data_IF_087644714564
#
_entry.id   IF_087644714564
#
_cell.length_a   1.000
_cell.length_b   1.000
_cell.length_c   1.000
_cell.angle_alpha   90.00
_cell.angle_beta   90.00
_cell.angle_gamma   90.00
#
_symmetry.space_group_name_H-M   'P 1'
#
loop_
_entity.id
_entity.type
_entity.pdbx_description
1 polymer ?
#
# COMPACT_ATOMS: atom_id res chain seq x y z
N UNK A 1 -9.18 29.43 -16.37
CA UNK A 1 -9.60 28.22 -16.09
C UNK A 1 -9.54 26.83 -16.50
N UNK A 2 -10.07 26.87 -17.78
CA UNK A 2 -9.83 25.48 -18.62
C UNK A 2 -8.56 25.17 -19.25
N UNK A 3 -7.20 26.16 -18.87
CA UNK A 3 -6.16 26.09 -19.82
C UNK A 3 -5.39 25.44 -18.03
N UNK A 4 -5.85 25.62 -17.01
CA UNK A 4 -5.49 25.15 -15.87
C UNK A 4 -5.17 23.98 -15.12
N UNK A 5 -6.56 24.03 -15.93
CA UNK A 5 -7.36 22.24 -15.28
C UNK A 5 -6.44 21.33 -16.58
N UNK A 6 -6.12 21.49 -17.84
CA UNK A 6 -5.46 20.77 -18.45
C UNK A 6 -4.01 20.61 -17.82
N UNK A 7 -3.39 21.42 -17.84
CA UNK A 7 -2.27 21.69 -16.69
C UNK A 7 -2.07 20.60 -15.85
N UNK A 8 -2.70 20.76 -14.57
CA UNK A 8 -3.15 19.59 -13.69
C UNK A 8 -3.41 18.36 -13.65
N UNK A 9 -4.27 18.12 -15.11
CA UNK A 9 -4.80 16.84 -15.80
C UNK A 9 -3.61 15.46 -15.59
N UNK A 10 -2.92 16.75 -16.85
CA UNK A 10 -1.83 16.08 -17.47
C UNK A 10 -0.40 15.53 -16.14
N UNK A 11 -0.40 16.97 -15.13
CA UNK A 11 0.52 16.80 -14.16
C UNK A 11 0.19 15.11 -13.01
N UNK A 12 -1.03 14.95 -13.04
CA UNK A 12 -1.50 13.84 -11.96
C UNK A 12 -1.74 12.49 -12.93
N UNK A 13 -1.74 12.54 -14.27
CA UNK A 13 -1.44 11.43 -15.51
C UNK A 13 0.55 11.30 -15.78
N UNK A 14 0.70 12.20 -15.57
CA UNK A 14 2.54 11.88 -14.98
C UNK A 14 2.80 11.31 -14.12
N UNK A 15 1.93 11.98 -12.89
CA UNK A 15 2.58 11.32 -11.12
C UNK A 15 1.77 9.95 -11.21
N UNK A 16 0.53 9.84 -11.88
CA UNK A 16 0.12 8.75 -12.19
C UNK A 16 0.97 7.30 -12.54
N UNK A 17 1.71 8.04 -13.75
CA UNK A 17 2.32 6.66 -14.40
C UNK A 17 4.00 6.37 -13.82
N UNK A 18 4.52 7.40 -13.05
CA UNK A 18 5.50 7.14 -11.80
C UNK A 18 5.43 6.44 -10.98
N UNK A 19 4.29 6.75 -10.49
CA UNK A 19 3.88 6.21 -8.84
C UNK A 19 3.59 4.60 -9.00
N UNK A 20 3.48 3.56 -10.31
CA UNK A 20 3.40 2.65 -10.74
C UNK A 20 4.30 1.52 -10.20
N UNK A 21 5.79 1.85 -10.46
CA UNK A 21 6.73 0.71 -10.34
C UNK A 21 7.57 1.10 -9.12
N UNK A 22 7.12 1.69 -7.65
CA UNK A 22 7.27 2.40 -6.27
C UNK A 22 6.16 1.03 -5.39
N UNK A 23 5.06 1.50 -5.83
CA UNK A 23 3.85 1.19 -5.05
C UNK A 23 3.84 -0.53 -5.15
N UNK A 24 4.94 -1.18 -6.15
CA UNK A 24 4.15 -2.64 -6.48
C UNK A 24 4.82 -3.66 -5.88
N UNK A 25 6.24 -3.05 -5.21
CA UNK A 25 7.19 -3.38 -3.97
C UNK A 25 6.38 -3.61 -2.50
N UNK A 26 5.99 -2.69 -2.13
CA UNK A 26 5.32 -2.10 -0.40
C UNK A 26 3.75 -1.87 -0.61
N UNK A 27 3.34 -3.22 0.04
CA UNK A 27 1.73 -2.96 0.29
C UNK A 27 1.57 -2.06 1.27
N UNK A 28 2.41 -1.60 1.96
CA UNK A 28 2.48 -0.28 2.93
C UNK A 28 2.35 1.23 1.82
N UNK A 29 3.49 1.45 0.81
CA UNK A 29 3.50 2.68 -0.06
C UNK A 29 2.61 2.66 -0.58
N UNK A 30 2.16 1.48 -1.52
CA UNK A 30 0.59 1.79 -2.37
C UNK A 30 -0.63 2.03 -1.19
N UNK A 31 -0.39 1.36 0.02
CA UNK A 31 -2.05 2.27 0.75
C UNK A 31 -2.22 3.56 1.10
N UNK A 32 -0.53 3.90 1.27
CA UNK A 32 -0.87 5.06 1.52
C UNK A 32 -0.70 5.95 0.07
N UNK A 33 -0.19 6.05 -0.71
CA UNK A 33 -0.56 6.81 -2.16
C UNK A 33 -1.69 6.64 -2.38
N UNK A 34 -2.69 5.40 -2.35
CA UNK A 34 -4.10 5.32 -2.91
C UNK A 34 -4.70 5.74 -1.72
N UNK A 35 -4.77 6.13 -0.82
CA UNK A 35 -5.79 6.35 0.90
C UNK A 35 -5.39 7.99 1.06
N UNK A 36 -4.00 8.36 0.36
CA UNK A 36 -3.96 9.95 0.06
C UNK A 36 -4.02 10.72 -1.08
N UNK A 37 -4.00 10.20 -2.13
CA UNK A 37 -4.95 10.15 -3.62
C UNK A 37 -6.22 10.51 -3.46
N UNK A 38 -7.21 9.93 -2.94
CA UNK A 38 -8.32 9.64 -2.76
C UNK A 38 -9.01 10.39 -1.91
N UNK A 39 -7.88 10.52 -0.60
CA UNK A 39 -8.62 11.54 0.62
C UNK A 39 -7.85 13.10 0.28
N UNK A 40 -7.23 13.59 -0.66
CA UNK A 40 -7.01 14.49 -1.06
C UNK A 40 -7.91 15.11 -2.46
N UNK A 41 -8.40 14.59 -3.09
CA UNK A 41 -9.18 14.83 -3.92
C UNK A 41 -11.02 15.28 -3.07
N UNK A 42 -11.01 14.12 -2.16
CA UNK A 42 -12.21 14.31 -1.39
C UNK A 42 -12.15 14.88 -0.59
N UNK A 43 -11.11 15.50 0.24
CA UNK A 43 -11.14 16.44 0.75
C UNK A 43 -10.85 17.91 0.25
N UNK A 44 -10.30 18.23 -1.13
CA UNK A 44 -10.31 19.31 -1.73
C UNK A 44 -12.07 19.50 -2.27
N UNK A 45 -12.94 18.39 -2.72
CA UNK A 45 -13.73 18.81 -3.55
C UNK A 45 -15.19 19.10 -2.07
N UNK A 46 -14.59 18.06 -0.75
CA UNK A 46 -16.06 18.78 0.13
C UNK A 46 -15.97 20.14 0.73
N UNK A 47 -14.42 20.61 0.70
CA UNK A 47 -14.26 22.09 1.63
C UNK A 47 -14.04 22.97 0.44
N UNK A 48 -13.77 22.47 -0.60
CA UNK A 48 -13.64 23.42 -1.82
C UNK A 48 -12.09 24.43 -1.62
N UNK A 49 -11.13 23.90 -0.61
CA UNK A 49 -9.91 24.43 -0.17
C UNK A 49 -8.57 23.34 -0.56
N UNK A 50 -8.05 23.90 -0.81
CA UNK A 50 -6.67 23.06 -0.91
C UNK A 50 -5.97 22.16 0.47
N UNK A 51 -6.71 23.17 1.54
CA UNK A 51 -6.51 22.91 2.91
C UNK A 51 -7.02 21.58 3.27
N UNK A 52 -8.61 21.61 2.77
CA UNK A 52 -9.27 20.31 2.88
C UNK A 52 -8.95 18.83 1.75
N UNK A 53 -8.14 19.55 0.87
CA UNK A 53 -7.28 18.02 0.34
C UNK A 53 -6.08 18.07 0.94
N UNK A 54 -4.94 18.79 1.95
CA UNK A 54 -3.55 18.49 2.33
C UNK A 54 -4.47 17.44 3.75
N UNK A 55 -5.75 18.04 4.55
CA UNK A 55 -5.91 17.21 5.66
C UNK A 55 -6.77 16.06 5.54
N UNK A 56 -7.19 15.92 4.10
CA UNK A 56 -8.09 14.43 3.69
C UNK A 56 -6.69 13.70 2.94
N UNK A 57 -5.37 14.10 2.05
CA UNK A 57 -4.84 13.39 1.67
C UNK A 57 -3.66 12.95 3.17
N UNK A 58 -3.65 13.47 3.89
CA UNK A 58 -2.83 12.99 5.20
C UNK A 58 -3.18 11.65 5.80
N UNK A 59 -4.85 12.09 6.10
CA UNK A 59 -6.12 11.24 6.93
C UNK A 59 -5.60 10.10 6.11
N UNK A 60 -5.78 9.81 4.66
CA UNK A 60 -6.11 8.99 3.64
C UNK A 60 -4.67 8.17 3.77
N UNK A 61 -3.94 8.68 2.99
CA UNK A 61 -2.60 8.07 3.46
C UNK A 61 -2.35 7.61 4.91
N UNK A 62 -2.25 8.12 6.20
CA UNK A 62 -1.97 7.36 7.23
C UNK A 62 -2.73 5.67 7.37
N UNK A 63 -4.14 6.16 6.77
CA UNK A 63 -4.60 4.79 7.18
C UNK A 63 -4.48 3.98 5.96
N UNK A 64 -4.47 4.03 4.66
CA UNK A 64 -3.92 3.58 3.49
C UNK A 64 -2.66 2.58 3.81
N UNK A 65 -1.63 3.70 4.75
CA UNK A 65 -0.62 2.97 4.82
C UNK A 65 -0.59 1.79 6.22
N UNK A 66 -1.64 1.97 6.89
CA UNK A 66 -1.36 1.22 7.95
C UNK A 66 -2.35 -0.15 7.60
N UNK A 67 -3.19 -0.17 6.87
CA UNK A 67 -3.60 -0.85 6.08
C UNK A 67 -2.55 -1.75 5.10
N UNK A 68 -2.17 -1.15 4.82
CA UNK A 68 -0.59 -1.81 3.73
C UNK A 68 0.09 -2.68 4.38
N UNK A 69 0.62 -1.97 5.45
CA UNK A 69 1.74 -2.54 6.32
C UNK A 69 0.86 -4.05 6.69
N UNK A 70 -0.19 -3.80 7.63
CA UNK A 70 -0.65 -5.06 7.76
C UNK A 70 -0.59 -6.07 6.41
N UNK A 71 -0.62 -6.05 5.84
CA UNK A 71 -0.81 -6.97 4.53
C UNK A 71 0.55 -7.72 4.31
N UNK A 72 1.62 -6.83 5.16
CA UNK A 72 2.70 -6.87 4.23
C UNK A 72 3.33 -7.74 5.10
N UNK A 73 3.06 -7.47 6.36
CA UNK A 73 3.02 -8.30 7.39
C UNK A 73 2.66 -10.53 7.64
N UNK A 74 1.38 -10.05 6.59
CA UNK A 74 0.91 -11.71 6.37
C UNK A 74 1.81 -11.80 5.47
N UNK A 75 2.18 -11.24 4.41
CA UNK A 75 3.19 -11.75 3.05
C UNK A 75 4.30 -12.23 3.97
N UNK A 76 5.08 -11.97 4.90
CA UNK A 76 6.16 -12.76 5.22
C UNK A 76 6.58 -14.05 5.33
N UNK A 77 7.38 -14.97 4.95
CA UNK A 77 8.08 -16.09 4.14
C UNK A 77 8.26 -16.57 5.67
N UNK A 78 7.95 -17.58 6.58
CA UNK A 78 8.60 -17.97 8.02
C UNK A 78 8.28 -19.26 7.92
N UNK A 79 9.11 -19.82 8.65
CA UNK A 79 8.91 -21.39 9.06
C UNK A 79 8.20 -21.42 10.50
N UNK A 80 7.38 -21.93 10.45
CA UNK A 80 6.92 -22.31 11.63
C UNK A 80 6.39 -24.35 12.28
N UNK A 81 6.77 -24.43 13.42
CA UNK A 81 6.22 -25.48 13.55
C UNK A 81 4.79 -25.96 13.80
N UNK A 82 3.93 -26.96 13.27
CA UNK A 82 2.92 -27.58 13.59
C UNK A 82 2.56 -29.28 13.48
N UNK A 83 2.15 -29.59 14.66
CA UNK A 83 1.40 -31.02 15.01
C UNK A 83 2.92 -31.91 14.40
N UNK A 84 4.20 -31.83 15.47
CA UNK A 84 5.23 -32.57 14.87
C UNK A 84 6.39 -32.24 13.50
N UNK A 85 5.68 -31.47 12.53
CA UNK A 85 6.32 -30.94 11.50
C UNK A 85 6.56 -29.37 11.20
N UNK A 86 7.73 -29.17 10.32
CA UNK A 86 7.84 -27.70 9.97
C UNK A 86 6.90 -27.83 8.69
N UNK A 87 6.76 -26.17 8.98
CA UNK A 87 6.03 -25.64 7.26
C UNK A 87 6.51 -24.36 7.20
N UNK A 88 6.86 -24.17 5.62
CA UNK A 88 7.52 -22.81 5.53
C UNK A 88 5.83 -22.30 4.80
N UNK A 89 5.76 -21.19 4.66
CA UNK A 89 4.52 -19.99 4.86
C UNK A 89 5.44 -19.23 3.53
N UNK A 90 5.37 -19.28 2.27
CA UNK A 90 5.51 -18.32 1.17
C UNK A 90 5.31 -17.47 1.46
N UNK A 91 5.45 -15.79 0.77
CA UNK A 91 5.03 -14.74 0.52
C UNK A 91 3.45 -14.75 -0.51
N UNK A 92 3.58 -15.73 -0.87
CA UNK A 92 2.32 -16.11 -2.18
C UNK A 92 1.27 -16.61 -1.30
N UNK A 93 1.13 -17.02 0.02
CA UNK A 93 0.35 -18.01 0.95
C UNK A 93 0.26 -19.35 1.05
N UNK A 94 1.25 -19.59 -0.33
CA UNK A 94 1.08 -21.30 0.42
C UNK A 94 2.15 -21.73 1.48
N UNK A 95 1.39 -22.49 1.60
CA UNK A 95 1.88 -23.43 2.75
C UNK A 95 2.49 -24.88 2.32
N UNK A 96 3.70 -25.07 1.98
CA UNK A 96 4.87 -25.94 2.05
C UNK A 96 5.24 -26.80 3.19
N UNK A 97 5.28 -28.07 3.41
CA UNK A 97 6.11 -28.79 4.15
C UNK A 97 7.24 -28.90 3.57
N UNK A 98 8.27 -28.16 5.06
CA UNK A 98 9.62 -28.20 5.03
C UNK A 98 10.37 -29.31 5.93
N UNK A 99 11.22 -29.40 5.34
CA UNK A 99 12.21 -30.33 6.02
C UNK A 99 12.34 -29.87 7.26
N UNK A 100 12.50 -30.66 8.64
CA UNK A 100 12.24 -30.49 9.81
C UNK A 100 13.73 -29.65 10.60
N UNK A 101 14.63 -29.88 9.37
CA UNK A 101 16.08 -29.20 9.88
C UNK A 101 16.02 -27.72 9.62
N UNK A 102 14.87 -27.33 8.88
CA UNK A 102 15.02 -25.85 8.69
C UNK A 102 14.49 -24.88 9.46
N UNK A 103 13.56 -25.58 10.19
CA UNK A 103 12.76 -25.32 11.75
C UNK A 103 13.98 -25.55 13.13
N UNK A 104 14.89 -26.32 12.81
CA UNK A 104 15.98 -25.88 14.04
C UNK A 104 17.17 -25.51 14.04
N UNK A 105 17.32 -24.87 13.41
CA UNK A 105 18.64 -24.26 13.27
C UNK A 105 17.66 -22.52 13.86
#
# INVERSE_FOLDING_TARGET
MLRHACAAALLALLAFWVAQPAAAQNSTARGAVIGGATGAVVGGAVTGTGRGALVGGALGAGTGAAIGASRNRNSRSYHFWRNGNCYYRQSNGRVLRSNPRHCRR
#
